data_IF_829884770528
#
_entry.id   IF_829884770528
#
_cell.length_a   1.000
_cell.length_b   1.000
_cell.length_c   1.000
_cell.angle_alpha   90.00
_cell.angle_beta   90.00
_cell.angle_gamma   90.00
#
_symmetry.space_group_name_H-M   'P 1'
#
loop_
_entity.id
_entity.type
_entity.pdbx_description
1 polymer ?
#
# COMPACT_ATOMS: atom_id res chain seq x y z
N UNK A 1 -14.63 11.37 -1.29
CA UNK A 1 -14.99 10.22 -0.94
C UNK A 1 -13.91 10.06 0.68
N UNK A 2 -14.53 9.39 1.92
CA UNK A 2 -13.97 8.98 3.10
C UNK A 2 -14.41 8.04 3.10
N UNK A 3 -12.92 7.14 3.86
CA UNK A 3 -13.02 5.87 4.67
C UNK A 3 -12.43 5.93 5.61
N UNK A 4 -13.13 5.23 6.52
CA UNK A 4 -12.72 5.24 7.66
C UNK A 4 -12.50 3.63 8.36
N UNK A 5 -11.28 3.97 9.52
CA UNK A 5 -10.98 2.52 10.24
C UNK A 5 -10.81 2.83 11.47
N UNK A 6 -11.09 2.31 12.63
CA UNK A 6 -10.79 2.52 13.66
C UNK A 6 -10.51 4.29 14.07
N UNK A 7 -9.58 4.67 14.49
CA UNK A 7 -9.24 6.22 14.08
C UNK A 7 -8.43 7.04 13.31
N UNK A 8 -8.67 6.14 12.45
CA UNK A 8 -8.27 6.63 11.36
C UNK A 8 -9.34 7.11 10.01
N UNK A 9 -8.83 8.45 9.19
CA UNK A 9 -9.55 8.39 8.20
C UNK A 9 -9.14 8.60 6.79
N UNK A 10 -9.87 8.15 5.87
CA UNK A 10 -8.74 8.25 4.92
C UNK A 10 -9.77 9.48 3.74
N UNK A 11 -9.09 10.37 3.33
CA UNK A 11 -10.19 11.41 2.14
C UNK A 11 -9.61 11.58 0.74
N UNK A 12 -10.02 11.36 0.40
CA UNK A 12 -9.84 10.75 -1.25
C UNK A 12 -9.50 12.19 -1.89
N UNK A 13 -8.19 12.45 -2.38
CA UNK A 13 -7.66 13.69 -3.06
C UNK A 13 -8.38 14.11 -4.69
N UNK A 14 -8.06 15.14 -4.68
CA UNK A 14 -8.75 15.32 -6.24
C UNK A 14 -8.36 15.12 -7.45
N UNK A 15 -8.42 14.36 -8.23
CA UNK A 15 -7.96 13.53 -9.41
C UNK A 15 -6.34 14.99 -9.72
N UNK A 16 -5.38 15.00 -10.04
CA UNK A 16 -4.44 15.51 -10.90
C UNK A 16 -3.80 14.65 -11.94
N UNK A 17 -3.82 15.66 -13.24
CA UNK A 17 -2.99 15.23 -14.30
C UNK A 17 -1.14 14.61 -13.58
N UNK A 18 -0.96 13.76 -13.38
CA UNK A 18 0.44 12.64 -13.01
C UNK A 18 0.76 12.39 -13.86
N UNK A 19 1.88 11.95 -14.00
CA UNK A 19 2.60 11.01 -14.67
C UNK A 19 2.22 9.96 -14.56
N UNK A 20 1.85 9.13 -13.79
CA UNK A 20 0.93 7.82 -13.20
C UNK A 20 0.36 8.18 -12.98
N UNK A 21 -0.99 7.07 -13.48
CA UNK A 21 -2.35 7.32 -13.43
C UNK A 21 -2.52 6.76 -11.66
N UNK A 22 -3.10 7.09 -10.94
CA UNK A 22 -2.71 6.99 -9.39
C UNK A 22 -4.15 7.61 -8.73
N UNK A 23 -4.85 7.11 -7.83
CA UNK A 23 -5.89 7.30 -6.81
C UNK A 23 -4.98 7.53 -5.61
N UNK A 24 -5.16 8.56 -5.06
CA UNK A 24 -4.84 8.91 -3.65
C UNK A 24 -5.41 9.43 -2.38
N UNK A 25 -5.15 9.21 -0.98
CA UNK A 25 -6.24 9.73 0.10
C UNK A 25 -4.75 10.10 1.28
N UNK A 26 -5.32 11.22 1.83
CA UNK A 26 -4.75 11.55 2.84
C UNK A 26 -5.21 10.46 4.33
N UNK A 27 -3.79 10.43 4.84
CA UNK A 27 -4.79 9.74 6.20
C UNK A 27 -4.65 10.62 7.03
N UNK A 28 -5.51 11.27 7.38
CA UNK A 28 -6.41 11.97 8.84
C UNK A 28 -6.29 10.54 10.20
N UNK A 29 -5.64 11.80 11.51
CA UNK A 29 -5.41 11.26 12.69
C UNK A 29 -5.76 12.40 13.94
N UNK A 30 -6.88 12.43 14.64
CA UNK A 30 -7.26 13.59 15.01
C UNK A 30 -7.46 15.12 14.24
N UNK A 31 -8.05 15.08 12.89
CA UNK A 31 -7.98 16.32 11.97
C UNK A 31 -6.54 16.34 11.48
N UNK A 32 -5.56 15.46 11.94
CA UNK A 32 -4.29 15.93 11.24
C UNK A 32 -3.86 14.93 10.17
N UNK A 33 -3.16 16.01 8.88
CA UNK A 33 -2.92 14.80 8.38
C UNK A 33 -1.67 14.70 8.33
N UNK A 34 -1.79 12.87 8.37
CA UNK A 34 -0.23 12.28 9.07
C UNK A 34 0.60 11.54 7.89
N UNK A 35 -0.03 11.69 7.05
CA UNK A 35 0.41 10.32 5.65
C UNK A 35 -0.54 10.33 4.24
N UNK A 36 -0.08 9.28 3.64
CA UNK A 36 -1.20 8.99 2.51
C UNK A 36 -0.70 7.70 2.14
N UNK A 37 -2.27 7.45 1.31
CA UNK A 37 -1.89 6.41 0.78
C UNK A 37 -2.35 6.44 -0.67
N UNK A 38 -1.69 5.56 -1.51
CA UNK A 38 -2.01 5.73 -3.58
C UNK A 38 -2.36 4.27 -3.54
N UNK A 39 -2.84 4.42 -4.81
CA UNK A 39 -3.02 3.11 -6.25
C UNK A 39 -2.44 3.31 -7.32
N UNK A 40 -1.89 2.76 -8.37
CA UNK A 40 -1.46 2.92 -9.79
C UNK A 40 -1.44 1.53 -10.60
N UNK A 41 -1.30 1.63 -11.51
CA UNK A 41 -1.21 0.17 -12.51
C UNK A 41 0.15 -0.52 -12.55
N UNK A 42 0.28 -1.23 -12.90
CA UNK A 42 1.73 -1.85 -13.35
C UNK A 42 1.63 -2.73 -14.17
N UNK A 43 2.64 -3.27 -15.10
CA UNK A 43 2.52 -4.09 -15.94
C UNK A 43 2.78 -5.47 -15.35
N UNK A 44 2.81 -6.60 -16.31
CA UNK A 44 3.25 -8.16 -15.96
C UNK A 44 4.64 -7.71 -15.35
N UNK A 45 5.38 -7.38 -15.78
CA UNK A 45 7.51 -7.04 -15.13
C UNK A 45 6.80 -6.09 -13.92
N UNK A 46 6.21 -5.72 -13.26
CA UNK A 46 5.73 -5.18 -12.25
C UNK A 46 6.06 -3.63 -12.29
N UNK A 47 6.36 -2.86 -13.30
CA UNK A 47 6.70 -1.73 -14.02
C UNK A 47 5.11 -0.61 -14.05
N UNK A 48 5.52 0.48 -13.33
CA UNK A 48 4.36 1.77 -13.21
C UNK A 48 3.80 1.68 -14.99
N UNK A 49 2.61 1.90 -14.97
CA UNK A 49 2.16 1.88 -16.31
C UNK A 49 1.90 3.55 -16.24
N UNK A 50 1.93 4.52 -16.86
CA UNK A 50 1.68 5.79 -17.14
C UNK A 50 0.07 6.46 -17.94
N UNK A 51 0.45 5.69 -19.00
CA UNK A 51 -0.64 6.02 -19.56
C UNK A 51 -2.30 4.95 -19.54
N UNK A 52 -3.11 5.54 -18.93
CA UNK A 52 -4.14 5.17 -18.75
C UNK A 52 -4.82 3.74 -19.46
N UNK A 53 -5.05 4.14 -20.84
CA UNK A 53 -5.00 3.55 -21.87
C UNK A 53 -4.17 1.78 -22.00
N UNK A 54 -3.33 1.92 -21.10
CA UNK A 54 -1.94 0.58 -21.12
C UNK A 54 -2.14 0.07 -19.32
N UNK A 55 -3.54 0.34 -19.00
CA UNK A 55 -3.94 -0.23 -17.83
C UNK A 55 -3.62 -1.72 -17.75
N UNK A 56 -3.85 -2.51 -17.02
CA UNK A 56 -4.22 -3.87 -16.27
C UNK A 56 -4.66 -3.37 -15.20
N UNK A 57 -5.07 -4.97 -14.76
CA UNK A 57 -6.05 -5.13 -13.63
C UNK A 57 -5.20 -5.39 -12.26
N UNK A 58 -4.09 -4.98 -12.77
CA UNK A 58 -2.65 -5.17 -11.92
C UNK A 58 -2.44 -3.81 -11.02
N UNK A 59 -2.93 -4.06 -10.35
CA UNK A 59 -3.05 -2.20 -9.51
C UNK A 59 -1.59 -2.50 -8.16
N UNK A 60 -0.86 -1.52 -7.71
CA UNK A 60 0.04 -1.35 -6.84
C UNK A 60 -0.20 -0.07 -5.81
N UNK A 61 -0.63 -1.01 -4.68
CA UNK A 61 -0.63 0.34 -3.78
C UNK A 61 0.87 1.05 -2.65
N UNK A 62 0.83 2.19 -2.73
CA UNK A 62 1.85 2.62 -1.56
C UNK A 62 0.96 3.16 -0.12
N UNK A 63 2.22 3.35 0.51
CA UNK A 63 1.38 3.85 1.93
C UNK A 63 2.98 5.10 2.21
N UNK A 64 3.00 6.18 2.68
CA UNK A 64 3.46 6.69 3.27
C UNK A 64 3.41 7.49 4.55
N UNK A 65 4.05 7.39 5.77
CA UNK A 65 3.68 8.63 6.92
C UNK A 65 4.20 9.22 7.22
N UNK A 66 4.07 10.83 7.21
CA UNK A 66 5.62 11.41 7.11
C UNK A 66 6.06 11.84 8.33
N UNK A 67 5.31 11.69 9.15
CA UNK A 67 6.55 12.23 10.54
C UNK A 67 7.06 11.25 11.29
N UNK A 68 8.18 10.91 11.77
CA UNK A 68 8.47 10.03 12.34
C UNK A 68 7.92 9.35 13.83
N UNK A 69 7.42 10.92 14.24
CA UNK A 69 6.75 10.90 15.58
C UNK A 69 4.93 9.47 15.32
N UNK A 70 4.76 9.57 14.10
CA UNK A 70 3.41 8.67 13.61
C UNK A 70 3.77 7.26 13.17
N UNK A 71 5.37 7.46 13.17
CA UNK A 71 5.65 5.79 13.13
C UNK A 71 5.62 4.77 14.07
N UNK A 72 5.65 3.24 13.95
CA UNK A 72 5.05 2.52 14.90
C UNK A 72 4.00 2.30 15.99
N UNK A 73 2.93 3.24 15.81
CA UNK A 73 1.64 3.81 16.28
C UNK A 73 0.73 2.95 15.55
N UNK A 74 1.09 1.61 14.76
CA UNK A 74 0.09 1.32 13.83
C UNK A 74 -1.10 1.64 13.01
N UNK A 75 -0.31 3.22 12.72
CA UNK A 75 -1.40 3.93 11.86
C UNK A 75 -1.26 3.30 10.47
N UNK A 76 0.09 3.15 9.84
CA UNK A 76 0.48 2.14 8.73
C UNK A 76 -0.79 1.53 8.42
N UNK A 77 -0.42 0.26 9.44
CA UNK A 77 -1.43 -0.98 9.28
C UNK A 77 -2.97 -0.49 9.26
N UNK A 78 -3.62 0.75 9.64
CA UNK A 78 -4.98 1.19 9.64
C UNK A 78 -5.38 1.17 8.92
N UNK A 79 -4.48 2.48 8.14
CA UNK A 79 -4.70 3.03 6.96
C UNK A 79 -4.25 1.96 5.73
N UNK A 80 -3.87 1.26 5.61
CA UNK A 80 -3.91 0.22 4.92
C UNK A 80 -5.41 -0.72 4.47
N UNK A 81 -5.70 -0.86 5.98
CA UNK A 81 -6.38 -2.11 6.10
C UNK A 81 -7.90 -1.49 5.15
N UNK A 82 -8.23 0.05 5.75
CA UNK A 82 -9.00 0.62 5.57
C UNK A 82 -9.44 0.93 3.76
N UNK A 83 -7.96 0.75 3.10
CA UNK A 83 -7.56 0.93 2.10
C UNK A 83 -7.52 -0.34 0.74
N UNK A 84 -7.39 -1.25 1.17
CA UNK A 84 -7.74 -2.41 1.01
C UNK A 84 -8.82 -2.95 1.30
N UNK A 85 -9.10 -2.96 2.20
CA UNK A 85 -10.91 -3.37 2.28
C UNK A 85 -11.91 -2.62 1.33
N UNK A 86 -11.75 -1.12 1.11
CA UNK A 86 -12.07 -0.21 -0.46
C UNK A 86 -12.03 -1.10 -1.66
N UNK A 87 -10.67 -1.59 -1.60
CA UNK A 87 -10.08 -1.98 -3.17
C UNK A 87 -10.95 -3.91 -3.24
N UNK A 88 -10.97 -4.20 -2.50
CA UNK A 88 -11.65 -5.56 -2.85
C UNK A 88 -12.65 -5.53 -2.59
N UNK A 89 -13.57 -4.58 -1.52
CA UNK A 89 -14.86 -4.90 -1.60
C UNK A 89 -16.34 -3.95 -2.19
N UNK A 90 -15.48 -2.95 -2.77
CA UNK A 90 -16.21 -1.72 -3.04
C UNK A 90 -15.53 -1.68 -4.56
N UNK A 91 -14.15 -1.83 -5.06
CA UNK A 91 -13.50 -1.80 -6.13
C UNK A 91 -13.94 -3.09 -6.56
N UNK A 92 -13.74 -4.16 -6.54
CA UNK A 92 -13.93 -5.80 -7.05
C UNK A 92 -12.60 -6.11 -7.76
N UNK A 93 -11.67 -5.65 -7.08
CA UNK A 93 -9.67 -5.66 -7.56
C UNK A 93 -9.69 -7.60 -7.24
N UNK A 94 -9.27 -7.89 -8.04
CA UNK A 94 -8.76 -9.29 -7.63
C UNK A 94 -7.91 -9.50 -6.72
N UNK A 95 -6.76 -9.10 -6.93
CA UNK A 95 -5.57 -9.08 -6.79
C UNK A 95 -4.51 -7.19 -6.19
N UNK A 96 -3.67 -7.22 -5.52
CA UNK A 96 -3.24 -6.38 -5.42
C UNK A 96 -1.77 -6.73 -5.26
N UNK A 97 -0.76 -5.15 -5.33
CA UNK A 97 0.47 -5.18 -5.32
C UNK A 97 0.65 -4.62 -4.19
N UNK A 98 2.45 -4.22 -3.74
CA UNK A 98 2.83 -3.29 -3.28
C UNK A 98 4.45 -4.28 -3.40
N UNK A 99 5.13 -2.81 -3.30
CA UNK A 99 6.55 -2.65 -4.00
C UNK A 99 7.42 -2.11 -2.67
N UNK A 100 8.84 -2.41 -2.21
CA UNK A 100 9.67 -2.02 -1.22
C UNK A 100 10.79 -2.53 -1.42
N UNK A 101 11.87 -1.86 -0.86
CA UNK A 101 13.28 -2.53 -1.00
C UNK A 101 13.66 -3.31 0.60
N UNK A 102 14.69 -4.25 0.41
CA UNK A 102 14.76 -5.04 1.36
C UNK A 102 15.43 -4.63 2.92
N UNK A 103 15.90 -3.33 2.46
CA UNK A 103 15.96 -2.56 3.89
C UNK A 103 14.71 -1.96 4.40
N UNK A 104 13.98 -1.71 3.93
CA UNK A 104 12.64 -1.12 4.52
C UNK A 104 12.15 -2.42 5.18
N UNK A 105 12.34 -2.92 6.51
CA UNK A 105 12.28 -3.30 7.34
C UNK A 105 10.82 -3.40 7.88
N UNK A 106 10.37 -2.18 8.21
CA UNK A 106 8.95 -1.91 8.85
C UNK A 106 7.87 -1.86 7.70
N UNK A 107 8.19 -2.00 6.65
CA UNK A 107 6.76 -1.91 5.75
C UNK A 107 6.84 -3.43 4.89
N UNK A 108 7.84 -3.90 4.96
CA UNK A 108 7.83 -5.20 4.68
C UNK A 108 7.38 -6.24 5.70
N UNK A 109 7.33 -5.87 6.82
CA UNK A 109 6.48 -6.17 7.88
C UNK A 109 5.51 -6.32 8.20
N UNK A 110 4.85 -5.01 7.70
CA UNK A 110 3.69 -4.51 7.83
C UNK A 110 2.81 -5.01 6.37
N UNK A 111 3.35 -5.31 5.64
CA UNK A 111 2.90 -5.81 4.71
C UNK A 111 2.84 -7.47 4.69
N UNK A 112 3.36 -8.35 5.05
CA UNK A 112 3.40 -9.29 5.52
C UNK A 112 2.57 -9.80 6.44
N UNK A 113 2.19 -8.84 7.53
CA UNK A 113 1.30 -9.37 8.35
C UNK A 113 -0.29 -8.99 8.22
N UNK A 114 -0.38 -8.63 6.76
CA UNK A 114 -1.61 -7.96 6.24
C UNK A 114 -1.71 -9.10 4.89
N UNK A 115 -0.95 -10.28 4.85
CA UNK A 115 -1.08 -11.62 4.28
C UNK A 115 -0.46 -11.29 2.86
N UNK A 116 0.23 -10.04 2.49
CA UNK A 116 0.99 -10.45 1.65
C UNK A 116 1.87 -11.17 1.07
N UNK A 117 2.12 -11.54 -0.16
CA UNK A 117 3.96 -12.91 -0.23
C UNK A 117 4.46 -11.96 -1.30
N UNK A 118 6.21 -12.35 -1.13
CA UNK A 118 7.10 -12.22 -2.31
C UNK A 118 6.74 -12.74 -3.52
N UNK A 119 6.51 -12.17 -4.26
CA UNK A 119 6.24 -12.83 -5.93
C UNK A 119 7.80 -12.70 -6.82
N UNK A 120 8.21 -11.48 -6.25
CA UNK A 120 9.62 -11.16 -7.38
C UNK A 120 10.54 -10.40 -6.34
N UNK A 121 11.31 -11.16 -6.52
CA UNK A 121 12.91 -10.02 -5.91
C UNK A 121 14.06 -10.07 -6.72
N UNK A 122 14.31 -8.61 -6.86
CA UNK A 122 15.62 -7.97 -8.11
C UNK A 122 16.30 -8.22 -6.86
N UNK A 123 17.61 -8.79 -7.35
CA UNK A 123 19.07 -8.49 -6.20
C UNK A 123 19.64 -7.42 -6.50
N UNK A 124 19.90 -6.37 -5.73
CA UNK A 124 21.45 -5.96 -5.48
C UNK A 124 20.67 -4.39 -6.15
N UNK A 125 19.37 -3.89 -6.59
CA UNK A 125 18.61 -3.11 -7.58
C UNK A 125 18.47 -1.73 -6.71
N UNK A 126 18.31 -1.75 -5.23
CA UNK A 126 18.08 -0.43 -5.10
C UNK A 126 19.11 -0.28 -3.94
N UNK A 127 20.02 1.20 -4.28
CA UNK A 127 20.83 1.83 -3.80
C UNK A 127 20.22 2.84 -2.73
N UNK A 128 20.72 2.76 -1.10
CA UNK A 128 19.78 3.44 -0.31
C UNK A 128 21.02 4.06 0.52
N UNK A 129 21.94 5.08 0.38
CA UNK A 129 23.09 5.79 0.94
C UNK A 129 24.07 4.80 0.30
N UNK A 130 25.09 4.31 0.71
CA UNK A 130 26.12 3.49 0.39
C UNK A 130 25.92 2.23 -0.04
N UNK A 131 24.70 1.74 0.73
CA UNK A 131 24.33 -0.04 0.42
C UNK A 131 23.51 -0.13 -0.58
N UNK A 132 23.51 -1.38 -1.18
CA UNK A 132 22.75 -2.05 -2.28
C UNK A 132 21.92 -2.81 -1.21
N UNK A 133 20.23 -3.25 -1.77
CA UNK A 133 19.33 -4.14 -1.45
C UNK A 133 18.76 -4.53 -2.47
N UNK A 134 17.98 -5.78 -1.95
CA UNK A 134 16.76 -6.57 -2.78
C UNK A 134 15.60 -5.45 -3.36
N UNK A 135 15.05 -5.49 -4.55
CA UNK A 135 13.58 -4.91 -4.95
C UNK A 135 12.79 -5.75 -4.80
N UNK A 136 11.61 -5.86 -3.92
CA UNK A 136 10.43 -6.53 -3.78
C UNK A 136 9.62 -6.18 -4.23
N UNK A 137 9.13 -7.14 -4.97
CA UNK A 137 7.35 -6.90 -5.62
C UNK A 137 6.74 -7.97 -4.46
N UNK A 138 5.69 -7.38 -3.87
CA UNK A 138 4.70 -8.72 -3.01
C UNK A 138 3.23 -8.25 -3.27
N UNK A 139 2.26 -9.45 -3.66
CA UNK A 139 1.19 -9.79 -3.98
C UNK A 139 0.34 -10.68 -2.58
N UNK A 140 -1.22 -9.35 -2.85
CA UNK A 140 -1.88 -9.62 -2.02
C UNK A 140 -3.13 -10.56 -3.05
N UNK A 141 -4.44 -11.25 -2.26
CA UNK A 141 -5.84 -11.88 -2.65
C UNK A 141 -6.28 -12.23 -1.22
N UNK A 142 -7.91 -11.84 -2.00
CA UNK A 142 -8.89 -11.05 -0.84
C UNK A 142 -8.66 -12.45 0.46
N UNK A 143 -8.48 -13.86 0.34
CA UNK A 143 -8.66 -14.69 1.19
C UNK A 143 -7.56 -14.59 2.39
N UNK A 144 -5.94 -14.15 1.92
CA UNK A 144 -4.98 -14.16 2.45
C UNK A 144 -5.60 -12.65 3.91
N UNK A 145 -6.04 -11.63 2.93
CA UNK A 145 -6.22 -10.63 3.56
C UNK A 145 -7.48 -10.22 4.73
N UNK A 146 -8.40 -11.30 4.24
CA UNK A 146 -9.73 -11.71 5.22
C UNK A 146 -9.32 -12.09 5.96
N UNK A 147 -8.07 -13.27 6.27
CA UNK A 147 -8.35 -13.83 6.97
C UNK A 147 -6.66 -13.03 7.91
N UNK A 148 -5.91 -12.28 7.57
CA UNK A 148 -5.15 -11.47 8.16
C UNK A 148 -5.84 -10.04 9.39
N UNK A 149 -6.78 -9.31 8.26
CA UNK A 149 -7.66 -8.66 9.26
C UNK A 149 -8.25 -9.23 10.44
N UNK A 150 -9.03 -10.66 10.52
CA UNK A 150 -9.27 -11.27 11.86
C UNK A 150 -8.64 -11.12 12.50
N UNK A 151 -7.09 -12.12 12.39
CA UNK A 151 -5.96 -11.90 13.38
C UNK A 151 -5.85 -10.01 14.09
N UNK A 152 -6.08 -9.72 13.29
CA UNK A 152 -5.33 -7.73 13.97
C UNK A 152 -6.54 -7.37 14.62
N UNK A 153 -7.75 -7.99 14.05
CA UNK A 153 -8.63 -7.61 15.00
C UNK A 153 -8.95 -8.09 16.30
N UNK A 154 -8.52 -9.61 16.50
CA UNK A 154 -8.28 -10.51 17.51
C UNK A 154 -7.27 -10.16 18.60
N UNK A 155 -6.23 -9.07 18.11
CA UNK A 155 -5.03 -8.69 19.22
C UNK A 155 -3.75 -9.68 18.90
N UNK A 156 -3.82 -10.18 18.01
CA UNK A 156 -2.48 -10.40 17.56
C UNK A 156 -1.35 -10.13 17.07
#
# INVERSE_FOLDING_TARGET
MKLTYKDIELVKKEEREEEISSQAWHIYKDGVIIGEVDSYFIDYEYKPIRRKEESTDNKCIRINISDSENWDKGYGTKALVAFIEYLFEEKQYRLLYAQTSSDNQRIEHVLKNLGFRVVSRLKDEVLVGSKIYDFLSLKLIPHNFKSAKKRIEQGE
#
